data_IF_890368312407
#
_entry.id   IF_890368312407
#
_cell.length_a   1.000
_cell.length_b   1.000
_cell.length_c   1.000
_cell.angle_alpha   90.00
_cell.angle_beta   90.00
_cell.angle_gamma   90.00
#
_symmetry.space_group_name_H-M   'P 1'
#
loop_
_entity.id
_entity.type
_entity.pdbx_description
1 polymer ?
#
# COMPACT_ATOMS: atom_id res chain seq x y z
N UNK A 1 3.87 -4.78 -7.20
CA UNK A 1 5.18 -4.39 -7.26
C UNK A 1 5.96 -4.89 -5.88
N UNK A 2 6.99 -6.12 -5.81
CA UNK A 2 7.74 -6.35 -4.75
C UNK A 2 9.02 -5.97 -4.87
N UNK A 3 9.60 -6.10 -3.83
CA UNK A 3 11.22 -6.32 -3.81
C UNK A 3 11.67 -6.68 -2.89
N UNK A 4 12.87 -7.03 -2.79
CA UNK A 4 13.50 -8.04 -1.93
C UNK A 4 14.53 -7.09 -0.99
N UNK A 5 14.88 -7.44 0.17
CA UNK A 5 15.89 -7.16 0.96
C UNK A 5 17.02 -8.23 1.09
N UNK A 6 18.40 -7.65 0.66
CA UNK A 6 19.16 -8.31 0.94
C UNK A 6 20.72 -7.67 2.05
N UNK A 7 21.13 -8.34 2.69
CA UNK A 7 22.57 -8.42 3.35
C UNK A 7 23.65 -7.48 2.60
N UNK A 8 24.03 -6.81 2.82
CA UNK A 8 25.37 -5.87 1.90
C UNK A 8 26.36 -6.71 1.77
N UNK A 9 26.57 -7.11 3.30
CA UNK A 9 27.97 -7.71 3.43
C UNK A 9 27.78 -9.26 4.70
N UNK A 10 27.52 -10.43 4.45
CA UNK A 10 27.27 -11.55 4.93
C UNK A 10 28.01 -11.70 6.20
N UNK A 11 28.60 -11.06 6.84
CA UNK A 11 29.66 -10.55 8.01
C UNK A 11 28.78 -9.75 9.16
N UNK A 12 27.96 -9.18 8.42
CA UNK A 12 26.58 -8.07 9.02
C UNK A 12 25.95 -8.97 9.62
N UNK A 13 25.57 -10.31 9.49
CA UNK A 13 23.73 -11.02 9.71
C UNK A 13 24.35 -11.01 11.09
N UNK A 14 24.92 -10.97 11.85
CA UNK A 14 25.15 -11.60 13.18
C UNK A 14 24.81 -10.52 14.09
N UNK A 15 24.77 -9.12 13.34
CA UNK A 15 24.96 -7.64 13.48
C UNK A 15 22.96 -7.45 13.21
N UNK A 16 22.44 -8.25 12.47
CA UNK A 16 20.98 -8.08 11.77
C UNK A 16 20.08 -8.03 13.70
N UNK A 17 19.50 -7.68 14.07
CA UNK A 17 18.18 -7.26 14.83
C UNK A 17 17.18 -8.88 14.39
N UNK A 18 17.45 -9.07 12.81
CA UNK A 18 16.09 -9.93 12.53
C UNK A 18 16.95 -11.27 11.88
N UNK A 19 18.06 -11.02 12.73
CA UNK A 19 19.19 -12.62 12.17
C UNK A 19 18.20 -13.85 11.87
N UNK A 20 17.36 -14.43 12.50
CA UNK A 20 16.38 -15.14 12.41
C UNK A 20 15.48 -15.51 11.35
N UNK A 21 15.31 -14.29 10.53
CA UNK A 21 14.54 -14.41 9.40
C UNK A 21 15.51 -14.15 8.46
N UNK A 22 16.40 -14.36 8.37
CA UNK A 22 17.71 -14.08 6.97
C UNK A 22 17.74 -15.41 6.47
N UNK A 23 17.55 -15.82 5.12
CA UNK A 23 17.78 -16.91 4.43
C UNK A 23 19.46 -17.73 4.49
N UNK A 24 19.24 -18.58 4.34
CA UNK A 24 20.75 -18.75 3.78
C UNK A 24 20.97 -18.07 2.66
N UNK A 25 20.79 -17.87 1.70
CA UNK A 25 20.93 -16.85 0.57
C UNK A 25 21.18 -15.33 0.75
N UNK A 26 20.65 -14.82 2.26
CA UNK A 26 21.21 -13.60 2.61
C UNK A 26 19.83 -13.01 2.25
N UNK A 27 18.48 -13.39 2.39
CA UNK A 27 17.66 -12.36 1.88
C UNK A 27 16.76 -12.35 3.41
N UNK A 28 16.40 -11.24 4.00
CA UNK A 28 15.34 -10.95 4.70
C UNK A 28 13.71 -11.08 4.66
N UNK A 29 13.18 -12.60 5.12
CA UNK A 29 12.43 -13.56 4.51
C UNK A 29 10.87 -12.30 4.78
N UNK A 30 10.02 -11.61 3.89
CA UNK A 30 8.83 -11.31 4.84
C UNK A 30 7.92 -12.49 5.11
N UNK A 31 7.56 -13.47 4.76
CA UNK A 31 7.51 -14.39 5.51
C UNK A 31 7.20 -14.93 6.49
N UNK A 32 8.29 -15.44 6.87
CA UNK A 32 8.99 -15.62 8.28
C UNK A 32 8.85 -14.74 9.38
N UNK A 33 9.16 -13.71 9.00
CA UNK A 33 8.76 -12.34 9.75
C UNK A 33 7.36 -12.04 10.16
N UNK A 34 6.43 -12.41 9.35
CA UNK A 34 4.91 -12.17 9.23
C UNK A 34 4.20 -13.78 10.09
N UNK A 35 4.92 -14.69 9.74
CA UNK A 35 4.05 -15.76 10.58
C UNK A 35 4.94 -15.88 11.96
N UNK A 36 6.31 -15.21 12.40
CA UNK A 36 6.46 -15.37 13.94
C UNK A 36 5.42 -14.12 14.52
N UNK A 37 5.54 -13.27 14.02
CA UNK A 37 3.91 -11.63 14.19
C UNK A 37 3.18 -12.02 14.22
N UNK A 38 2.20 -12.92 13.51
CA UNK A 38 1.29 -14.03 13.71
C UNK A 38 0.78 -14.84 14.65
N UNK A 39 1.99 -15.80 15.30
CA UNK A 39 2.08 -16.49 16.53
C UNK A 39 2.00 -15.26 17.61
N UNK A 40 2.82 -14.21 17.78
CA UNK A 40 2.42 -13.58 18.82
C UNK A 40 1.59 -12.68 18.82
N UNK A 41 0.83 -12.11 17.76
CA UNK A 41 -0.82 -11.74 18.13
C UNK A 41 -1.43 -12.32 18.34
N UNK A 42 -1.48 -13.66 17.83
CA UNK A 42 -2.73 -14.92 18.45
C UNK A 42 -2.15 -14.86 20.01
N UNK A 43 -1.39 -15.52 20.10
CA UNK A 43 -1.12 -14.94 21.75
C UNK A 43 -1.71 -13.91 22.83
N UNK A 44 -1.53 -12.65 22.09
CA UNK A 44 -1.76 -11.07 22.58
C UNK A 44 -2.77 -11.52 22.49
N UNK A 45 -3.76 -11.57 21.86
CA UNK A 45 -5.18 -11.70 21.24
C UNK A 45 -6.04 -12.31 22.43
N UNK A 46 -5.10 -13.72 23.09
CA UNK A 46 -6.00 -14.41 24.37
C UNK A 46 -5.10 -14.11 25.47
N UNK A 47 -4.63 -12.75 25.38
CA UNK A 47 -4.32 -12.27 27.25
C UNK A 47 -4.34 -10.99 27.42
N UNK A 48 -4.55 -10.02 26.11
CA UNK A 48 -5.06 -8.48 26.17
C UNK A 48 -6.57 -8.35 27.13
N UNK A 49 -6.56 -7.11 27.82
CA UNK A 49 -7.79 -6.71 28.04
C UNK A 49 -8.92 -6.91 27.45
N UNK A 50 -8.88 -6.97 25.99
CA UNK A 50 -10.01 -7.40 25.06
C UNK A 50 -9.88 -8.76 24.47
N UNK A 51 -9.49 -9.41 25.27
CA UNK A 51 -9.80 -10.87 24.74
C UNK A 51 -11.12 -11.31 24.24
N UNK A 52 -12.02 -10.97 24.73
CA UNK A 52 -13.37 -11.38 24.61
C UNK A 52 -14.22 -10.12 23.52
N UNK A 53 -13.38 -9.52 22.82
CA UNK A 53 -13.86 -8.64 22.07
C UNK A 53 -12.82 -8.47 20.92
N UNK A 54 -11.65 -9.38 20.89
CA UNK A 54 -10.90 -9.29 20.07
C UNK A 54 -10.50 -10.88 19.33
N UNK A 55 -10.78 -11.25 18.43
CA UNK A 55 -10.17 -12.47 17.65
C UNK A 55 -9.21 -12.28 16.80
N UNK A 56 -8.12 -13.50 16.56
CA UNK A 56 -7.45 -12.99 15.34
C UNK A 56 -8.38 -14.20 14.58
N UNK A 57 -8.41 -13.48 12.96
CA UNK A 57 -8.90 -14.25 11.98
C UNK A 57 -8.12 -15.65 11.60
N UNK A 58 -8.74 -16.68 11.53
CA UNK A 58 -8.14 -18.26 10.57
C UNK A 58 -7.87 -17.93 9.57
N UNK A 59 -7.31 -19.38 8.93
CA UNK A 59 -7.08 -19.91 7.60
C UNK A 59 -6.54 -18.61 6.83
N UNK A 60 -5.94 -17.44 7.44
CA UNK A 60 -4.93 -17.00 6.49
C UNK A 60 -3.48 -16.32 7.23
N UNK A 61 -2.39 -16.33 6.00
CA UNK A 61 -1.25 -15.67 6.63
C UNK A 61 -1.05 -14.36 6.88
N UNK A 62 -2.12 -13.16 6.68
CA UNK A 62 -2.41 -12.49 7.39
C UNK A 62 -2.66 -12.29 8.95
N UNK A 63 -1.79 -11.43 9.20
CA UNK A 63 -2.35 -10.57 10.59
C UNK A 63 -3.75 -9.95 10.84
N UNK A 64 -4.41 -10.70 10.76
CA UNK A 64 -5.99 -9.65 10.67
C UNK A 64 -6.84 -10.25 12.29
N UNK A 65 -7.22 -8.71 12.80
CA UNK A 65 -8.23 -9.24 14.01
C UNK A 65 -9.86 -8.55 13.63
N UNK A 66 -10.57 -9.95 14.61
CA UNK A 66 -12.07 -9.44 14.38
C UNK A 66 -12.28 -8.95 15.10
N UNK A 67 -12.40 -7.21 15.47
CA UNK A 67 -13.06 -6.67 16.75
C UNK A 67 -14.73 -6.53 16.83
N UNK A 68 -15.12 -6.89 17.91
CA UNK A 68 -16.59 -7.22 18.24
C UNK A 68 -17.62 -7.29 17.25
N UNK A 69 -17.18 -8.73 16.48
CA UNK A 69 -17.78 -9.26 15.56
C UNK A 69 -18.10 -8.27 13.99
N UNK A 70 -17.60 -7.05 14.28
CA UNK A 70 -17.52 -5.88 13.47
C UNK A 70 -17.02 -5.47 12.49
N UNK A 71 -15.69 -5.06 12.76
CA UNK A 71 -14.68 -4.43 12.25
C UNK A 71 -12.86 -5.53 12.32
N UNK A 72 -12.81 -5.48 10.85
CA UNK A 72 -11.53 -6.34 10.47
C UNK A 72 -10.76 -5.61 10.07
N UNK A 73 -9.31 -5.24 10.94
CA UNK A 73 -7.81 -4.81 11.47
C UNK A 73 -6.86 -5.71 10.79
N UNK A 74 -6.55 -5.53 9.59
CA UNK A 74 -5.30 -6.01 9.03
C UNK A 74 -4.27 -5.58 9.70
N UNK A 75 -2.87 -6.07 10.71
CA UNK A 75 -1.65 -5.15 10.92
C UNK A 75 -0.83 -5.66 9.54
N UNK A 76 -0.04 -5.11 9.13
CA UNK A 76 0.77 -5.06 8.20
C UNK A 76 2.47 -5.25 9.32
N UNK A 77 3.53 -6.28 8.74
CA UNK A 77 4.79 -5.80 9.28
C UNK A 77 5.42 -5.11 8.24
N UNK A 78 6.18 -3.89 8.20
CA UNK A 78 6.72 -2.66 6.82
C UNK A 78 8.31 -2.02 7.70
N UNK A 79 8.60 -2.07 6.44
CA UNK A 79 10.07 -1.16 6.80
C UNK A 79 9.78 0.09 5.81
N UNK A 80 10.08 1.28 6.07
CA UNK A 80 9.90 2.92 5.86
C UNK A 80 11.52 2.77 5.15
N UNK A 81 11.49 2.82 3.63
CA UNK A 81 12.60 3.48 2.80
C UNK A 81 12.77 4.89 2.65
N UNK A 82 13.18 5.57 3.10
CA UNK A 82 13.48 7.09 2.99
C UNK A 82 14.92 7.12 2.22
N UNK A 83 14.75 8.48 1.35
CA UNK A 83 15.63 8.60 0.78
C UNK A 83 16.43 8.25 -0.21
N UNK A 84 15.16 6.93 -1.01
CA UNK A 84 15.44 6.50 -1.55
C UNK A 84 13.86 6.22 -2.62
N UNK A 85 14.39 5.86 -3.89
CA UNK A 85 13.07 5.02 -4.74
C UNK A 85 13.47 4.31 -5.48
N UNK A 86 12.63 3.29 -5.63
CA UNK A 86 12.94 2.41 -6.33
C UNK A 86 12.95 2.14 -8.08
N UNK A 87 13.71 1.76 -8.60
CA UNK A 87 13.84 1.83 -10.08
C UNK A 87 12.93 1.03 -10.80
N UNK A 88 11.81 0.46 -10.34
CA UNK A 88 10.24 0.16 -11.06
C UNK A 88 9.82 1.06 -11.32
N UNK A 89 9.59 2.33 -10.79
CA UNK A 89 8.71 3.41 -10.54
C UNK A 89 9.69 4.64 -11.19
N UNK A 90 11.18 4.43 -11.27
CA UNK A 90 12.32 5.64 -11.52
C UNK A 90 11.56 6.11 -12.90
N UNK A 91 10.48 5.43 -13.95
CA UNK A 91 10.09 6.09 -15.08
C UNK A 91 9.24 7.58 -14.76
N UNK A 92 8.36 7.39 -12.94
CA UNK A 92 8.31 8.61 -13.06
C UNK A 92 8.48 9.93 -12.12
N UNK A 93 8.33 11.13 -12.51
CA UNK A 93 7.19 11.64 -13.33
C UNK A 93 7.44 11.19 -14.83
N UNK A 94 6.05 10.81 -15.25
CA UNK A 94 6.43 11.31 -17.15
C UNK A 94 6.90 12.68 -17.82
N UNK A 95 8.01 12.78 -18.72
CA UNK A 95 8.79 13.94 -18.81
C UNK A 95 7.85 14.90 -19.78
N UNK A 96 6.27 14.56 -19.94
CA UNK A 96 5.96 15.82 -20.71
C UNK A 96 4.50 16.07 -19.88
N UNK A 97 4.54 15.65 -18.90
CA UNK A 97 3.01 15.67 -18.06
C UNK A 97 3.95 17.10 -16.86
N UNK A 98 3.25 18.01 -16.94
CA UNK A 98 3.43 18.94 -16.00
C UNK A 98 2.79 19.16 -14.57
N UNK A 99 2.65 18.01 -14.55
CA UNK A 99 1.87 17.41 -12.47
C UNK A 99 3.11 16.05 -12.01
N UNK A 100 3.35 16.06 -10.88
CA UNK A 100 2.85 17.13 -10.58
C UNK A 100 4.05 18.54 -10.07
N UNK A 101 3.96 19.47 -9.77
CA UNK A 101 5.08 20.35 -9.65
C UNK A 101 6.79 19.89 -9.60
N UNK A 102 7.69 20.39 -9.91
CA UNK A 102 8.92 19.44 -9.71
C UNK A 102 9.49 19.96 -8.02
N UNK A 103 9.26 20.46 -7.20
CA UNK A 103 9.24 20.72 -6.01
C UNK A 103 9.23 19.55 -5.13
N UNK A 104 7.72 19.32 -5.69
CA UNK A 104 6.77 18.08 -4.91
C UNK A 104 7.49 16.84 -5.52
N UNK A 105 7.94 16.43 -6.95
CA UNK A 105 8.49 15.23 -6.85
C UNK A 105 9.39 14.92 -6.06
N UNK A 106 10.32 15.75 -6.47
CA UNK A 106 11.08 16.23 -4.91
C UNK A 106 11.31 15.44 -3.64
N UNK A 107 10.15 16.58 -3.27
CA UNK A 107 9.65 15.98 -1.87
C UNK A 107 9.32 14.47 -1.25
N UNK A 108 8.39 13.92 -2.87
CA UNK A 108 7.83 12.49 -2.23
C UNK A 108 9.32 11.65 -2.66
N UNK A 109 9.61 11.75 -3.54
CA UNK A 109 10.71 11.07 -3.71
C UNK A 109 11.74 11.13 -2.75
N UNK A 110 11.98 11.64 -1.53
CA UNK A 110 12.79 11.90 -0.22
C UNK A 110 12.08 10.98 0.65
N UNK A 111 10.70 11.50 0.54
CA UNK A 111 9.59 10.88 1.82
C UNK A 111 10.09 9.15 1.04
N UNK A 112 10.12 8.64 0.14
CA UNK A 112 10.20 7.34 -0.60
C UNK A 112 8.91 6.39 -0.29
N UNK A 113 9.17 5.10 0.22
CA UNK A 113 8.30 4.37 0.36
C UNK A 113 8.05 3.08 1.35
N UNK A 114 7.27 2.29 1.15
CA UNK A 114 7.17 1.02 2.66
C UNK A 114 7.35 -0.22 1.74
N UNK A 115 8.19 -0.82 2.41
CA UNK A 115 7.80 -2.68 2.26
C UNK A 115 7.24 -2.91 3.09
N UNK A 116 5.93 -3.36 2.48
CA UNK A 116 4.90 -3.96 3.25
C UNK A 116 5.28 -6.09 3.50
N UNK A 117 5.17 -6.76 4.81
CA UNK A 117 5.03 -8.11 4.46
C UNK A 117 3.79 -8.86 4.73
N UNK A 118 2.87 -8.56 3.67
CA UNK A 118 2.06 -9.06 3.31
C UNK A 118 1.42 -10.01 1.76
N UNK A 119 0.63 -10.62 1.73
CA UNK A 119 0.76 -11.58 0.11
C UNK A 119 0.21 -10.45 -1.00
N UNK A 120 0.74 -10.61 -1.66
CA UNK A 120 0.80 -10.43 -3.32
C UNK A 120 0.02 -10.74 -4.42
N UNK A 121 -1.54 -11.10 -4.64
CA UNK A 121 -2.15 -11.78 -5.78
C UNK A 121 -1.67 -11.86 -6.60
N UNK A 122 -0.60 -10.90 -7.68
CA UNK A 122 0.01 -11.37 -8.49
C UNK A 122 1.16 -12.35 -9.06
N UNK A 123 1.60 -12.53 -7.47
CA UNK A 123 2.48 -13.66 -7.43
C UNK A 123 2.24 -15.10 -6.99
N UNK A 124 0.75 -15.39 -6.75
CA UNK A 124 0.10 -16.82 -7.15
C UNK A 124 0.54 -17.34 -8.29
N UNK A 125 1.31 -18.39 -7.93
CA UNK A 125 1.28 -19.93 -9.12
C UNK A 125 2.55 -19.24 -9.73
N UNK A 126 3.33 -18.48 -9.76
CA UNK A 126 5.01 -18.52 -10.23
C UNK A 126 5.92 -19.05 -10.06
N UNK A 127 6.16 -20.67 -9.05
CA UNK A 127 6.80 -21.75 -8.66
C UNK A 127 8.18 -21.07 -8.95
N UNK A 128 8.63 -20.55 -7.34
CA UNK A 128 9.82 -20.11 -7.42
C UNK A 128 9.90 -19.90 -5.71
N UNK A 129 11.33 -20.27 -5.23
CA UNK A 129 11.15 -20.61 -3.82
C UNK A 129 11.18 -19.48 -3.30
N UNK A 130 11.56 -18.11 -4.03
CA UNK A 130 10.96 -16.84 -3.28
C UNK A 130 9.77 -16.21 -3.10
N UNK A 131 8.62 -16.74 -3.97
CA UNK A 131 6.94 -16.69 -3.41
C UNK A 131 7.19 -16.82 -2.09
N UNK A 132 6.80 -15.49 -1.38
CA UNK A 132 6.52 -15.03 -0.41
C UNK A 132 7.31 -14.39 0.79
N UNK A 133 8.64 -14.50 0.14
CA UNK A 133 9.81 -13.95 1.08
C UNK A 133 9.91 -12.21 0.67
N UNK A 134 9.43 -12.31 -0.60
CA UNK A 134 9.52 -10.58 -1.36
C UNK A 134 8.24 -9.65 -0.13
N UNK A 135 8.90 -8.61 -0.39
CA UNK A 135 8.10 -7.53 0.23
C UNK A 135 7.14 -6.73 -0.45
N UNK A 136 6.32 -6.43 -0.08
CA UNK A 136 5.39 -5.36 -1.48
C UNK A 136 5.40 -3.74 -1.04
N UNK A 137 6.19 -3.65 -2.21
CA UNK A 137 5.89 -1.90 -2.03
C UNK A 137 4.75 -1.11 -2.21
N UNK A 138 4.68 -0.18 -1.09
CA UNK A 138 3.44 0.81 -0.67
C UNK A 138 4.03 2.26 -0.85
N UNK A 139 3.17 3.14 -1.20
CA UNK A 139 3.04 4.45 -2.02
C UNK A 139 2.62 5.31 -0.89
N UNK A 140 1.67 4.89 0.08
CA UNK A 140 0.19 4.96 0.91
C UNK A 140 0.79 6.97 1.26
N UNK A 141 1.80 7.30 1.61
CA UNK A 141 2.00 8.78 2.29
C UNK A 141 2.45 9.47 0.98
N UNK A 142 2.80 9.07 -0.26
CA UNK A 142 3.38 9.94 -1.09
C UNK A 142 2.29 10.20 -1.92
N UNK A 143 1.29 9.17 -1.70
CA UNK A 143 0.38 9.18 -2.88
C UNK A 143 -0.81 10.06 -1.92
N UNK A 144 -0.99 10.02 -1.24
CA UNK A 144 -1.68 11.49 0.08
C UNK A 144 -0.98 12.76 -0.23
N UNK A 145 0.01 12.31 -0.33
CA UNK A 145 0.90 13.77 -0.45
C UNK A 145 0.25 14.66 -2.06
N UNK A 146 0.72 13.56 -3.16
CA UNK A 146 0.36 14.11 -4.09
C UNK A 146 -1.11 14.42 -4.19
N UNK A 147 -1.89 14.06 -3.65
CA UNK A 147 -3.73 14.48 -3.78
C UNK A 147 -3.99 16.34 -2.59
N UNK A 148 -2.50 16.48 -2.29
CA UNK A 148 -2.70 18.03 -1.59
C UNK A 148 -3.63 19.04 -2.72
N UNK A 149 -4.13 20.08 -2.13
CA UNK A 149 -4.32 21.11 -3.63
C UNK A 149 -5.43 20.82 -3.98
N UNK A 150 -6.67 22.10 -4.53
CA UNK A 150 -7.61 22.29 -5.32
C UNK A 150 -8.82 20.94 -4.19
N UNK A 151 -9.72 20.49 -4.91
CA UNK A 151 -10.33 20.30 -4.43
C UNK A 151 -10.30 18.29 -4.84
N UNK A 152 -9.11 17.57 -4.87
CA UNK A 152 -8.61 16.59 -5.26
C UNK A 152 -9.26 15.46 -3.73
N UNK A 153 -8.52 15.51 -2.78
CA UNK A 153 -9.31 14.67 -1.56
C UNK A 153 -10.15 14.92 -1.38
N UNK A 154 -11.59 15.69 -1.82
CA UNK A 154 -12.67 15.89 -1.55
C UNK A 154 -13.56 15.11 -2.91
N UNK A 155 -13.22 15.32 -3.63
CA UNK A 155 -13.34 14.38 -5.01
C UNK A 155 -13.05 12.92 -4.53
N UNK A 156 -12.05 12.26 -3.75
CA UNK A 156 -11.33 10.94 -3.65
C UNK A 156 -12.19 10.65 -2.48
N UNK A 157 -12.85 11.54 -1.84
CA UNK A 157 -13.90 11.15 -0.75
C UNK A 157 -15.71 10.70 -1.02
N UNK A 158 -15.68 11.77 -1.93
CA UNK A 158 -17.30 11.51 -2.65
C UNK A 158 -16.98 10.38 -3.46
N UNK A 159 -15.96 9.60 -3.81
CA UNK A 159 -15.86 8.45 -5.08
C UNK A 159 -15.76 7.56 -4.11
N UNK A 160 -15.06 7.61 -2.71
CA UNK A 160 -15.38 6.32 -1.91
C UNK A 160 -16.50 5.74 -1.22
N UNK A 161 -17.25 7.63 -1.23
CA UNK A 161 -19.05 7.19 -0.56
C UNK A 161 -19.79 6.42 -1.58
N UNK A 162 -19.32 6.57 -2.93
CA UNK A 162 -19.85 6.20 -3.95
C UNK A 162 -19.69 4.81 -4.17
N UNK A 163 -18.24 4.42 -4.07
CA UNK A 163 -18.23 3.02 -3.88
C UNK A 163 -18.43 2.08 -2.98
N UNK A 164 -18.53 2.87 -1.76
CA UNK A 164 -18.94 1.97 -0.37
C UNK A 164 -20.46 1.59 -0.48
N UNK A 165 -21.21 2.81 -0.73
CA UNK A 165 -22.62 3.27 -0.97
C UNK A 165 -23.17 1.89 -2.06
N UNK A 166 -22.31 1.78 -3.49
CA UNK A 166 -22.96 1.47 -4.67
C UNK A 166 -22.33 0.20 -5.30
N UNK A 167 -20.65 0.20 -5.19
CA UNK A 167 -19.75 -0.64 -5.60
C UNK A 167 -19.32 -1.78 -4.88
N UNK A 168 -19.69 -1.66 -3.48
CA UNK A 168 -20.01 -2.98 -3.07
C UNK A 168 -20.21 -4.22 -3.56
N UNK A 169 -19.59 -4.58 -4.58
CA UNK A 169 -20.42 -6.23 -5.70
C UNK A 169 -19.27 -7.23 -5.21
N UNK A 170 -20.14 -8.44 -4.79
CA UNK A 170 -19.27 -9.78 -4.95
C UNK A 170 -18.00 -9.47 -5.31
N UNK A 171 -16.63 -10.39 -4.87
CA UNK A 171 -15.66 -10.40 -5.21
C UNK A 171 -14.69 -9.39 -4.73
N UNK A 172 -15.56 -8.17 -4.67
CA UNK A 172 -14.80 -6.89 -4.43
C UNK A 172 -14.03 -6.29 -5.45
N UNK A 173 -14.75 -6.61 -7.10
CA UNK A 173 -13.62 -5.92 -8.21
C UNK A 173 -13.11 -4.54 -8.05
N UNK A 174 -13.99 -3.56 -7.36
CA UNK A 174 -13.45 -2.31 -7.12
C UNK A 174 -13.53 -1.68 -5.74
N UNK A 175 -11.77 -1.39 -5.51
CA UNK A 175 -11.49 -0.87 -4.27
C UNK A 175 -11.38 0.55 -3.98
N UNK A 176 -11.14 0.93 -3.07
CA UNK A 176 -10.83 2.05 -2.38
C UNK A 176 -9.31 2.71 -3.63
N UNK A 177 -8.77 1.65 -3.50
CA UNK A 177 -7.11 1.84 -4.06
C UNK A 177 -7.46 2.31 -5.80
N UNK A 178 -8.26 1.23 -6.34
CA UNK A 178 -8.34 1.24 -7.32
C UNK A 178 -9.24 3.17 -7.63
N UNK A 179 -10.15 3.83 -7.20
CA UNK A 179 -10.82 4.89 -7.51
C UNK A 179 -9.54 6.07 -6.84
N UNK A 180 -8.51 5.89 -6.00
CA UNK A 180 -7.52 6.57 -5.78
C UNK A 180 -6.09 6.83 -6.62
N UNK A 181 -6.12 5.55 -7.44
CA UNK A 181 -5.23 5.42 -8.62
C UNK A 181 -5.87 6.34 -9.61
N UNK A 182 -7.05 5.80 -10.30
CA UNK A 182 -8.00 6.84 -11.02
C UNK A 182 -7.83 8.28 -10.81
N UNK A 183 -7.97 8.64 -10.03
CA UNK A 183 -7.79 10.42 -9.18
C UNK A 183 -6.25 10.69 -9.55
N UNK A 184 -5.13 9.42 -9.42
CA UNK A 184 -3.98 10.51 -9.32
C UNK A 184 -3.54 10.30 -11.46
N UNK A 185 -4.26 9.59 -11.95
CA UNK A 185 -4.36 9.57 -13.46
C UNK A 185 -4.81 10.75 -13.85
N UNK A 186 -5.79 11.41 -13.63
CA UNK A 186 -6.86 12.42 -13.70
C UNK A 186 -5.67 13.67 -12.78
N UNK A 187 -4.96 13.65 -12.48
CA UNK A 187 -4.20 14.60 -12.00
C UNK A 187 -3.19 14.78 -13.19
N UNK A 188 -2.76 14.00 -13.72
CA UNK A 188 -1.80 13.44 -14.96
C UNK A 188 -2.56 14.42 -16.05
N UNK A 189 -3.59 14.00 -16.45
CA UNK A 189 -4.61 14.62 -17.50
C UNK A 189 -5.14 15.85 -17.25
N UNK A 190 -5.21 16.26 -16.11
CA UNK A 190 -5.55 17.99 -15.86
C UNK A 190 -4.79 18.88 -14.52
N UNK A 191 -3.48 18.95 -14.87
CA UNK A 191 -2.34 19.15 -14.51
C UNK A 191 -2.38 20.89 -13.22
N UNK A 192 -3.40 21.31 -14.04
CA UNK A 192 -3.07 23.13 -13.20
C UNK A 192 -3.81 22.50 -12.52
N UNK A 193 -3.57 23.71 -11.60
CA UNK A 193 -4.35 23.50 -10.01
C UNK A 193 -5.90 23.99 -9.89
N UNK A 194 -6.09 25.02 -11.09
CA UNK A 194 -7.33 25.59 -11.48
C UNK A 194 -7.96 24.78 -12.30
N UNK A 195 -7.92 23.67 -12.26
CA UNK A 195 -8.50 22.50 -12.85
C UNK A 195 -8.66 21.66 -11.56
N UNK A 196 -8.60 21.85 -10.52
CA UNK A 196 -9.17 21.25 -9.47
C UNK A 196 -9.43 21.98 -8.19
N UNK A 197 -10.64 23.79 -9.14
CA UNK A 197 -10.97 24.83 -7.95
C UNK A 197 -12.12 23.39 -7.60
N UNK A 198 -12.89 24.27 -6.78
CA UNK A 198 -14.32 23.39 -6.45
C UNK A 198 -15.53 23.49 -7.74
N UNK A 199 -15.40 24.42 -8.28
CA UNK A 199 -15.96 25.04 -9.80
C UNK A 199 -16.07 22.98 -10.56
N UNK A 200 -14.86 22.86 -10.71
CA UNK A 200 -14.48 21.69 -11.12
C UNK A 200 -14.85 20.71 -10.75
N UNK A 201 -15.50 20.23 -9.55
CA UNK A 201 -15.75 18.64 -8.75
C UNK A 201 -16.48 18.04 -9.20
N UNK A 202 -17.19 18.53 -9.91
CA UNK A 202 -18.55 17.55 -10.72
C UNK A 202 -17.83 17.20 -12.02
N UNK A 203 -16.81 17.88 -12.90
CA UNK A 203 -16.23 17.09 -13.88
C UNK A 203 -15.39 16.41 -13.71
N UNK A 204 -14.98 16.28 -12.47
CA UNK A 204 -13.15 15.40 -11.92
C UNK A 204 -14.14 14.52 -11.81
N UNK A 205 -15.27 13.97 -10.69
CA UNK A 205 -15.92 12.63 -10.66
C UNK A 205 -16.41 12.61 -11.90
N UNK A 206 -17.18 13.27 -12.48
CA UNK A 206 -17.76 12.69 -13.63
C UNK A 206 -16.37 11.48 -14.89
N UNK A 207 -15.51 12.31 -15.14
CA UNK A 207 -13.58 12.09 -15.79
C UNK A 207 -13.67 10.74 -15.17
N UNK A 208 -13.14 10.77 -13.82
CA UNK A 208 -12.96 9.46 -13.51
C UNK A 208 -13.93 8.36 -13.11
N UNK A 209 -15.33 8.65 -12.99
CA UNK A 209 -16.13 7.43 -13.46
C UNK A 209 -16.14 6.78 -14.46
N UNK A 210 -16.44 7.59 -15.66
CA UNK A 210 -16.16 7.11 -17.16
C UNK A 210 -15.06 7.03 -17.45
N UNK A 211 -13.41 7.15 -16.57
CA UNK A 211 -12.34 5.91 -16.92
C UNK A 211 -12.82 4.74 -16.36
N UNK A 212 -13.25 4.77 -14.76
CA UNK A 212 -13.63 3.23 -14.13
C UNK A 212 -13.94 2.06 -15.17
N UNK A 213 -15.12 2.73 -15.69
CA UNK A 213 -15.76 1.92 -16.93
C UNK A 213 -15.28 1.37 -18.45
N UNK A 214 -14.14 2.27 -18.68
CA UNK A 214 -13.72 2.18 -20.03
C UNK A 214 -12.18 1.11 -19.85
#
# INVERSE_FOLDING_TARGET
GCAVLKLSDGRKRSMSLWVEFITASGYLSARKIRSRFQTLVAQACDKCAYRDSVKMIADTTEVKLRIRERYVVQITPSFKCSGVWPRSAAHWPIPHIPWPHPNLVIEVKTEGFDLLSKECVTMQGKQSAMEGDAWVMSFTEVESRLLYGGCRRRCLSLLKTLRDRHLELPGNPVTSYHIKTLLLYECEKHPRDSEWDEASLGDRINGILLQLIS
#
